data_IF_307870839875
#
_entry.id   IF_307870839875
#
_cell.length_a   1.000
_cell.length_b   1.000
_cell.length_c   1.000
_cell.angle_alpha   90.00
_cell.angle_beta   90.00
_cell.angle_gamma   90.00
#
_symmetry.space_group_name_H-M   'P 1'
#
loop_
_entity.id
_entity.type
_entity.pdbx_description
1 polymer ?
#
# COMPACT_ATOMS: atom_id res chain seq x y z
N UNK A 1 6.10 -1.49 -18.33
CA UNK A 1 6.35 -1.96 -16.62
C UNK A 1 5.59 -0.69 -15.88
N UNK A 2 5.06 -0.81 -15.03
CA UNK A 2 4.01 0.88 -14.27
C UNK A 2 4.80 0.51 -12.70
N UNK A 3 4.35 1.47 -12.24
CA UNK A 3 4.49 1.94 -10.13
C UNK A 3 4.09 2.88 -10.06
N UNK A 4 3.38 2.61 -9.33
CA UNK A 4 2.41 3.58 -8.63
C UNK A 4 2.63 3.73 -7.24
N UNK A 5 2.90 4.86 -7.05
CA UNK A 5 3.03 5.33 -5.31
C UNK A 5 1.89 6.62 -4.74
N UNK A 6 1.47 5.32 -3.64
CA UNK A 6 -0.09 5.96 -3.30
C UNK A 6 0.69 6.75 -1.72
N UNK A 7 0.20 8.18 -1.79
CA UNK A 7 0.69 8.49 -0.22
C UNK A 7 -0.71 9.31 0.44
N UNK A 8 -1.48 8.19 1.70
CA UNK A 8 -2.50 8.63 2.36
C UNK A 8 -2.11 10.23 3.38
N UNK A 9 -3.15 10.86 3.38
CA UNK A 9 -2.96 11.80 4.69
C UNK A 9 -4.73 11.53 4.89
N UNK A 10 -4.53 11.52 6.34
CA UNK A 10 -5.87 11.51 7.23
C UNK A 10 -6.59 12.80 8.05
N UNK A 11 -7.52 12.54 8.04
CA UNK A 11 -8.30 14.05 8.64
C UNK A 11 -7.36 14.69 9.75
N UNK A 12 -7.21 14.42 10.94
CA UNK A 12 -5.66 15.22 11.41
C UNK A 12 -4.42 15.14 10.81
N UNK A 13 -4.07 15.46 9.41
CA UNK A 13 -2.89 16.03 9.37
C UNK A 13 -1.52 14.85 9.35
N UNK A 14 -2.02 13.44 9.79
CA UNK A 14 -1.16 12.63 9.92
C UNK A 14 -1.22 11.83 8.60
N UNK A 15 0.25 11.59 8.42
CA UNK A 15 0.26 10.38 7.05
C UNK A 15 0.06 9.15 7.48
N UNK A 16 -0.21 8.60 6.56
CA UNK A 16 0.12 7.25 6.42
C UNK A 16 1.41 6.74 5.59
N UNK A 17 1.68 5.70 5.73
CA UNK A 17 2.68 5.33 5.26
C UNK A 17 2.68 4.76 3.91
N UNK A 18 3.89 5.36 3.09
CA UNK A 18 3.81 5.57 2.07
C UNK A 18 3.35 4.06 0.95
N UNK A 19 2.53 3.56 0.01
CA UNK A 19 2.33 2.24 -0.40
C UNK A 19 2.45 2.37 -1.83
N UNK A 20 3.80 1.65 -2.00
CA UNK A 20 3.63 1.20 -4.03
C UNK A 20 3.35 -0.07 -3.94
N UNK A 21 2.96 0.45 -5.23
CA UNK A 21 2.32 -0.85 -6.07
C UNK A 21 2.99 -0.64 -7.23
N UNK A 22 3.36 -2.00 -7.76
CA UNK A 22 3.89 -2.43 -8.83
C UNK A 22 2.57 -3.23 -9.79
N UNK A 23 3.31 -3.11 -11.32
CA UNK A 23 2.45 -3.88 -12.38
C UNK A 23 3.77 -4.20 -12.99
N UNK A 24 4.61 -5.51 -12.74
CA UNK A 24 5.03 -6.01 -13.79
C UNK A 24 4.80 -7.82 -13.90
N UNK A 25 4.96 -8.33 -15.14
CA UNK A 25 4.79 -9.65 -15.55
C UNK A 25 6.02 -10.66 -14.65
N UNK A 26 7.04 -10.09 -14.91
CA UNK A 26 8.14 -10.88 -14.27
C UNK A 26 8.76 -10.67 -12.99
N UNK A 27 7.95 -9.96 -12.41
CA UNK A 27 8.52 -9.19 -11.05
C UNK A 27 8.50 -10.31 -10.02
N UNK A 28 10.01 -9.99 -9.06
CA UNK A 28 10.05 -10.99 -7.69
C UNK A 28 10.38 -10.73 -6.94
N UNK A 29 8.80 -10.22 -6.01
CA UNK A 29 9.14 -9.75 -4.58
C UNK A 29 10.28 -9.62 -4.04
N UNK A 30 11.23 -10.77 -3.59
CA UNK A 30 12.87 -10.77 -2.90
C UNK A 30 13.27 -9.66 -3.63
N UNK A 31 13.45 -8.99 -4.92
CA UNK A 31 14.37 -8.19 -5.16
C UNK A 31 14.03 -7.10 -4.51
N UNK A 32 13.19 -6.70 -4.07
CA UNK A 32 12.80 -5.62 -3.37
C UNK A 32 13.11 -5.46 -1.83
N UNK A 33 12.65 -6.65 -1.18
CA UNK A 33 13.35 -7.28 0.05
C UNK A 33 14.81 -6.95 0.02
N UNK A 34 15.74 -7.10 -0.89
CA UNK A 34 16.82 -6.35 -0.20
C UNK A 34 17.57 -5.02 -0.96
N UNK A 35 16.92 -4.42 -1.53
CA UNK A 35 16.68 -3.08 -1.78
C UNK A 35 16.58 -2.06 -0.09
N UNK A 36 18.10 -1.24 0.03
CA UNK A 36 17.81 -0.64 1.11
C UNK A 36 17.52 0.98 0.95
N UNK A 37 16.33 0.88 2.43
CA UNK A 37 15.36 2.37 2.33
C UNK A 37 14.12 1.48 1.38
N UNK A 38 13.48 0.91 1.10
CA UNK A 38 12.60 0.16 0.75
C UNK A 38 11.52 -0.10 1.72
N UNK A 39 10.31 0.50 2.30
CA UNK A 39 9.30 0.37 3.28
C UNK A 39 9.05 -1.08 3.42
N UNK A 40 9.17 -1.84 4.52
CA UNK A 40 8.52 -3.14 5.05
C UNK A 40 7.01 -3.25 4.39
N UNK A 41 6.32 -1.98 4.62
CA UNK A 41 4.80 -1.83 4.07
C UNK A 41 4.54 -2.00 3.07
N UNK A 42 4.96 -2.00 1.82
CA UNK A 42 5.19 -2.40 0.04
C UNK A 42 4.04 -3.42 0.03
N UNK A 43 3.23 -3.37 -1.03
CA UNK A 43 2.21 -4.14 -1.85
C UNK A 43 2.70 -4.79 -2.61
N UNK A 44 3.14 -5.73 -3.03
CA UNK A 44 3.78 -6.19 -4.42
C UNK A 44 2.29 -6.60 -4.76
N UNK A 45 2.62 -7.05 -5.90
CA UNK A 45 1.05 -6.88 -7.44
C UNK A 45 1.67 -7.57 -8.69
N UNK A 46 0.89 -8.50 -8.56
CA UNK A 46 1.09 -9.21 -10.34
C UNK A 46 -0.24 -9.11 -11.04
N UNK A 47 -0.68 -8.47 -11.61
CA UNK A 47 -1.39 -8.51 -12.67
C UNK A 47 -1.71 -7.87 -14.07
N UNK A 48 -2.34 -8.43 -15.11
CA UNK A 48 -2.05 -8.00 -16.87
C UNK A 48 -2.60 -6.82 -16.90
N UNK A 49 -3.56 -6.44 -16.00
CA UNK A 49 -4.67 -5.49 -15.93
C UNK A 49 -4.17 -4.55 -15.19
N UNK A 50 -3.39 -4.29 -14.31
CA UNK A 50 -2.60 -2.99 -13.19
C UNK A 50 -3.54 -3.31 -12.39
N UNK A 51 -3.48 -2.05 -11.30
CA UNK A 51 -3.99 -1.93 -10.07
C UNK A 51 -5.49 -2.38 -9.83
N UNK A 52 -6.37 -2.13 -10.88
CA UNK A 52 -7.88 -2.56 -10.90
C UNK A 52 -8.13 -4.14 -10.94
N UNK A 53 -6.88 -4.50 -10.90
CA UNK A 53 -7.64 -6.12 -9.62
C UNK A 53 -8.16 -6.13 -8.92
N UNK A 54 -9.42 -6.16 -8.58
CA UNK A 54 -10.20 -6.11 -7.10
C UNK A 54 -9.63 -6.49 -6.02
N UNK A 55 -8.63 -7.75 -5.95
CA UNK A 55 -8.29 -7.95 -4.99
C UNK A 55 -7.13 -7.39 -4.42
N UNK A 56 -5.93 -6.83 -5.40
CA UNK A 56 -4.78 -5.65 -4.91
C UNK A 56 -5.62 -4.43 -3.99
N UNK A 57 -6.94 -3.93 -4.75
CA UNK A 57 -7.43 -2.79 -4.57
C UNK A 57 -8.34 -3.17 -2.92
N UNK A 58 -9.01 -4.48 -2.78
CA UNK A 58 -9.27 -4.78 -1.42
C UNK A 58 -8.27 -4.65 -0.79
N UNK A 59 -7.38 -5.43 -0.64
CA UNK A 59 -6.20 -5.54 0.12
C UNK A 59 -5.25 -4.30 0.58
N UNK A 60 -5.04 -3.42 0.00
CA UNK A 60 -4.98 -2.14 0.22
C UNK A 60 -5.79 -1.37 1.06
N UNK A 61 -6.89 -1.63 0.53
CA UNK A 61 -8.29 -0.80 1.32
C UNK A 61 -8.33 -1.72 2.51
N UNK A 62 -8.18 -3.10 3.00
CA UNK A 62 -8.41 -3.45 4.19
C UNK A 62 -7.15 -3.16 4.90
N UNK A 63 -5.84 -3.27 4.85
CA UNK A 63 -4.52 -2.64 5.07
C UNK A 63 -4.64 -1.30 5.45
N UNK A 64 -4.85 -0.40 5.25
CA UNK A 64 -5.07 0.82 5.15
C UNK A 64 -6.06 1.86 5.70
N UNK A 65 -7.29 1.17 5.68
CA UNK A 65 -8.78 1.55 5.95
C UNK A 65 -9.54 0.46 6.91
N UNK A 66 -8.84 -0.56 7.58
CA UNK A 66 -9.63 -1.45 7.74
C UNK A 66 -10.03 -1.51 9.72
N UNK A 67 -10.67 -2.10 10.15
CA UNK A 67 -11.03 -1.36 11.38
C UNK A 67 -9.94 -1.47 12.43
N UNK A 68 -8.81 -2.35 12.22
CA UNK A 68 -7.54 -2.13 12.59
C UNK A 68 -6.33 -1.75 12.24
N UNK A 69 -6.46 -0.66 11.57
CA UNK A 69 -6.03 -0.03 10.55
C UNK A 69 -5.45 1.22 11.22
N UNK A 70 -3.70 1.46 10.37
CA UNK A 70 -3.52 2.31 11.25
C UNK A 70 -3.83 3.99 10.95
N UNK A 71 -4.97 4.18 10.04
CA UNK A 71 -5.41 5.43 9.77
C UNK A 71 -6.88 5.16 11.19
N UNK A 72 -7.23 3.85 10.84
CA UNK A 72 -8.54 3.77 11.91
C UNK A 72 -7.85 3.89 13.53
N UNK A 73 -6.64 3.39 13.67
CA UNK A 73 -5.97 3.89 15.14
C UNK A 73 -6.14 5.66 15.19
N UNK A 74 -5.74 6.29 14.29
CA UNK A 74 -5.47 7.54 13.94
C UNK A 74 -7.25 8.34 14.13
N UNK A 75 -7.73 7.79 13.30
CA UNK A 75 -8.97 8.37 13.51
C UNK A 75 -9.82 7.97 15.11
N UNK A 76 -9.43 6.96 15.56
CA UNK A 76 -9.59 6.87 17.19
C UNK A 76 -9.03 7.76 18.33
N UNK A 77 -8.03 7.98 17.76
CA UNK A 77 -7.46 8.89 18.97
C UNK A 77 -7.82 10.25 18.90
N UNK A 78 -9.33 10.47 18.07
CA UNK A 78 -9.85 11.97 18.25
C UNK A 78 -11.73 11.48 18.93
N UNK A 79 -11.63 10.95 19.87
CA UNK A 79 -12.69 11.49 20.79
C UNK A 79 -12.03 11.36 21.88
#
# INVERSE_FOLDING_TARGET
EFMIVIKGICTDRTFLDPTIILKAEDFVAKWFKRLRGVPENILFGKSHNGWMDERMAIKYLKRNFGPTSQSAIKAGKKY
#
